data_IF_667762374990
#
_entry.id   IF_667762374990
#
_cell.length_a   1.000
_cell.length_b   1.000
_cell.length_c   1.000
_cell.angle_alpha   90.00
_cell.angle_beta   90.00
_cell.angle_gamma   90.00
#
_symmetry.space_group_name_H-M   'P 1'
#
loop_
_entity.id
_entity.type
_entity.pdbx_description
1 polymer ?
#
# COMPACT_ATOMS: atom_id res chain seq x y z
N UNK A 1 13.66 54.93 1.08
CA UNK A 1 13.69 55.15 -0.19
C UNK A 1 13.25 53.45 -0.43
N UNK A 2 12.27 53.43 -1.63
CA UNK A 2 12.17 53.50 -2.76
C UNK A 2 13.00 52.91 -3.65
N UNK A 3 12.71 51.19 -4.47
CA UNK A 3 11.73 51.55 -5.02
C UNK A 3 11.43 49.81 -5.32
N UNK A 4 10.22 49.40 -5.78
CA UNK A 4 8.98 49.12 -6.58
C UNK A 4 9.59 48.52 -7.99
N UNK A 5 9.47 46.71 -7.92
CA UNK A 5 8.57 46.81 -9.60
C UNK A 5 7.61 45.26 -9.06
N UNK A 6 6.15 45.97 -9.42
CA UNK A 6 5.11 46.11 -10.33
C UNK A 6 5.65 45.54 -12.23
N UNK A 7 4.76 44.74 -12.71
CA UNK A 7 4.20 44.51 -13.82
C UNK A 7 3.50 42.87 -13.84
N UNK A 8 2.96 42.49 -13.99
CA UNK A 8 1.36 42.90 -14.51
C UNK A 8 1.33 41.32 -15.62
N UNK A 9 0.19 40.89 -15.35
CA UNK A 9 -0.66 40.37 -16.78
C UNK A 9 -1.40 39.52 -16.08
N UNK A 10 -3.03 39.65 -15.90
CA UNK A 10 -3.76 40.57 -16.57
C UNK A 10 -4.02 39.56 -17.54
N UNK A 11 -5.27 38.55 -17.80
CA UNK A 11 -5.89 37.85 -18.51
C UNK A 11 -7.23 36.94 -17.68
N UNK A 12 -8.22 37.52 -17.11
CA UNK A 12 -9.52 38.35 -17.99
C UNK A 12 -10.45 37.69 -18.44
N UNK A 13 -11.26 36.89 -18.17
CA UNK A 13 -12.87 36.65 -18.78
C UNK A 13 -13.31 35.46 -19.31
N UNK A 14 -14.42 35.34 -18.61
CA UNK A 14 -15.72 34.98 -19.51
C UNK A 14 -15.76 33.15 -20.04
N UNK A 15 -16.43 32.47 -19.60
CA UNK A 15 -17.59 31.87 -20.00
C UNK A 15 -18.39 31.17 -18.50
N UNK A 16 -19.55 32.20 -18.23
CA UNK A 16 -20.65 31.59 -17.87
C UNK A 16 -21.39 31.33 -18.73
N UNK A 17 -22.42 30.66 -18.98
CA UNK A 17 -23.77 30.50 -19.72
C UNK A 17 -23.28 29.77 -20.46
N UNK A 18 -24.03 28.47 -20.06
CA UNK A 18 -24.93 27.32 -20.71
C UNK A 18 -25.78 26.64 -20.25
N UNK A 19 -26.47 27.46 -19.93
CA UNK A 19 -27.53 26.80 -20.63
C UNK A 19 -28.95 25.97 -19.84
N UNK A 20 -29.76 26.59 -18.46
CA UNK A 20 -30.70 26.25 -18.24
C UNK A 20 -31.98 26.36 -19.43
N UNK A 21 -32.02 24.71 -20.02
CA UNK A 21 -33.41 24.87 -20.71
C UNK A 21 -34.12 23.56 -20.55
N UNK A 22 -35.17 23.38 -20.02
CA UNK A 22 -35.65 22.36 -20.20
C UNK A 22 -36.61 22.06 -18.84
N UNK A 23 -37.83 22.89 -18.78
CA UNK A 23 -38.59 23.12 -18.11
C UNK A 23 -39.77 22.54 -19.17
N UNK A 24 -40.30 21.33 -18.58
CA UNK A 24 -41.50 21.26 -19.42
C UNK A 24 -42.26 19.86 -18.53
N UNK A 25 -43.42 20.60 -18.11
CA UNK A 25 -44.22 20.06 -17.33
C UNK A 25 -45.36 19.43 -18.47
N UNK A 26 -45.97 18.39 -18.56
CA UNK A 26 -46.59 17.98 -19.07
C UNK A 26 -47.52 17.04 -18.46
N UNK A 27 -49.16 17.14 -18.53
CA UNK A 27 -50.34 16.80 -17.49
C UNK A 27 -50.87 15.40 -18.00
N UNK A 28 -51.58 14.50 -16.71
CA UNK A 28 -51.76 13.57 -16.54
C UNK A 28 -52.48 13.14 -17.43
N UNK A 29 -52.17 11.53 -17.66
CA UNK A 29 -53.14 10.56 -18.77
C UNK A 29 -53.00 8.85 -17.96
N UNK A 30 -54.55 8.92 -17.55
CA UNK A 30 -54.68 7.51 -16.55
C UNK A 30 -55.02 6.62 -17.50
N UNK A 31 -54.14 5.21 -18.23
CA UNK A 31 -54.54 4.43 -18.65
C UNK A 31 -53.83 2.98 -18.40
N UNK A 32 -55.07 2.79 -17.76
CA UNK A 32 -54.68 0.93 -17.97
C UNK A 32 -54.35 0.34 -18.75
N UNK A 33 -53.13 0.21 -19.45
CA UNK A 33 -53.26 -0.98 -20.30
C UNK A 33 -52.28 -2.01 -20.08
N UNK A 34 -52.93 -3.47 -19.41
CA UNK A 34 -51.65 -4.32 -19.29
C UNK A 34 -51.28 -4.50 -20.26
N UNK A 35 -49.82 -4.52 -20.47
CA UNK A 35 -48.56 -5.55 -21.52
C UNK A 35 -47.82 -6.09 -20.29
N UNK A 36 -47.80 -7.66 -20.42
CA UNK A 36 -46.96 -9.09 -20.07
C UNK A 36 -45.77 -8.67 -19.29
N UNK A 37 -45.52 -8.36 -18.07
CA UNK A 37 -44.52 -9.02 -17.34
C UNK A 37 -43.57 -9.95 -18.25
N UNK A 38 -42.47 -9.61 -18.97
CA UNK A 38 -41.62 -10.68 -19.29
C UNK A 38 -40.58 -10.02 -18.70
N UNK A 39 -40.84 -10.53 -17.30
CA UNK A 39 -39.57 -11.27 -15.77
C UNK A 39 -38.52 -11.51 -16.74
N UNK A 40 -37.96 -10.82 -17.72
CA UNK A 40 -36.87 -11.77 -17.63
C UNK A 40 -35.88 -11.54 -16.39
N UNK A 41 -35.78 -11.81 -15.22
CA UNK A 41 -34.56 -11.84 -14.26
C UNK A 41 -33.13 -12.47 -15.12
N UNK A 42 -32.86 -11.19 -15.55
CA UNK A 42 -31.27 -10.81 -15.98
C UNK A 42 -30.71 -11.19 -14.30
N UNK A 43 -30.42 -11.81 -14.23
CA UNK A 43 -29.46 -12.45 -12.81
C UNK A 43 -28.25 -11.45 -12.95
N UNK A 44 -28.50 -10.49 -12.24
CA UNK A 44 -27.13 -9.64 -12.17
C UNK A 44 -26.34 -10.42 -11.45
N UNK A 45 -24.94 -10.44 -12.28
CA UNK A 45 -23.92 -11.71 -11.64
C UNK A 45 -23.69 -10.86 -10.44
N UNK A 46 -23.78 -12.39 -9.30
CA UNK A 46 -23.54 -11.84 -8.44
C UNK A 46 -21.73 -11.38 -8.21
N UNK A 47 -22.01 -9.96 -7.65
CA UNK A 47 -20.39 -9.75 -7.72
C UNK A 47 -19.49 -10.42 -6.40
N UNK A 48 -18.67 -11.23 -6.92
CA UNK A 48 -18.09 -11.82 -6.28
C UNK A 48 -16.59 -11.28 -5.27
N UNK A 49 -17.28 -10.88 -4.31
CA UNK A 49 -16.57 -10.32 -2.98
C UNK A 49 -16.29 -11.31 -1.74
N UNK A 50 -14.77 -10.70 -1.50
CA UNK A 50 -14.06 -11.20 -0.63
C UNK A 50 -13.74 -10.53 0.36
N UNK A 51 -13.36 -11.45 1.62
CA UNK A 51 -13.34 -10.89 3.31
C UNK A 51 -11.83 -10.45 3.01
N UNK A 52 -11.23 -9.48 3.68
CA UNK A 52 -9.95 -8.67 3.57
C UNK A 52 -8.96 -10.06 4.59
N UNK A 53 -9.57 -10.86 5.14
CA UNK A 53 -8.94 -11.84 6.23
C UNK A 53 -8.59 -12.77 5.21
N UNK A 54 -9.29 -12.92 4.12
CA UNK A 54 -9.28 -14.23 3.09
C UNK A 54 -8.16 -13.43 1.94
N UNK A 55 -8.55 -12.42 1.41
CA UNK A 55 -7.40 -12.10 1.00
C UNK A 55 -6.05 -11.86 1.49
N UNK A 56 -5.81 -11.45 2.64
CA UNK A 56 -4.34 -11.58 3.07
C UNK A 56 -3.67 -13.06 3.01
N UNK A 57 -4.54 -14.05 3.56
CA UNK A 57 -4.64 -15.72 3.24
C UNK A 57 -3.48 -15.88 1.76
N UNK A 58 -4.58 -15.34 0.86
CA UNK A 58 -5.07 -15.75 -0.67
C UNK A 58 -4.02 -14.81 -1.57
N UNK A 59 -3.48 -13.50 -1.31
CA UNK A 59 -2.48 -12.91 -1.88
C UNK A 59 -0.97 -12.40 -1.32
N UNK A 60 -0.18 -13.00 -2.21
CA UNK A 60 1.01 -12.66 -1.21
C UNK A 60 1.76 -11.41 -1.21
N UNK A 61 1.42 -10.54 -2.14
CA UNK A 61 2.14 -9.29 -1.79
C UNK A 61 1.31 -8.19 -2.12
N UNK A 62 1.52 -6.76 -1.31
CA UNK A 62 0.39 -5.79 -1.12
C UNK A 62 1.59 -4.68 -1.50
N UNK A 63 0.71 -3.39 -2.36
CA UNK A 63 1.37 -2.20 -2.49
C UNK A 63 1.31 -1.32 -1.80
N UNK A 64 2.04 -0.52 -0.63
CA UNK A 64 1.36 0.82 -0.69
C UNK A 64 2.18 2.29 -1.19
N UNK A 65 0.63 2.62 -1.72
CA UNK A 65 0.67 3.82 -2.47
C UNK A 65 -0.09 4.72 -2.29
N UNK A 66 -0.07 5.69 -3.07
CA UNK A 66 -1.03 7.37 -3.04
C UNK A 66 -2.90 6.83 -2.84
N UNK A 67 -3.56 7.81 -2.57
CA UNK A 67 -4.67 7.20 -2.50
C UNK A 67 -5.59 6.99 -3.75
N UNK A 68 -5.32 7.26 -4.75
CA UNK A 68 -5.74 6.85 -5.95
C UNK A 68 -4.63 6.40 -6.70
N UNK A 69 -4.12 5.39 -7.11
CA UNK A 69 -3.19 4.82 -8.01
C UNK A 69 -3.44 4.88 -9.37
N UNK A 70 -2.58 5.27 -10.14
CA UNK A 70 -2.64 4.89 -11.44
C UNK A 70 -1.38 4.43 -11.82
N UNK A 71 -1.17 4.31 -13.27
CA UNK A 71 0.23 3.75 -13.92
C UNK A 71 1.81 4.14 -13.67
N UNK A 72 1.61 5.75 -13.07
CA UNK A 72 2.64 6.48 -12.79
C UNK A 72 2.73 6.61 -11.30
N UNK A 73 1.75 5.69 -10.66
CA UNK A 73 2.24 5.57 -8.80
C UNK A 73 3.02 5.69 -8.68
N UNK A 74 3.47 6.21 -7.53
CA UNK A 74 4.98 5.74 -7.12
C UNK A 74 4.51 4.52 -5.65
N UNK A 75 5.00 3.32 -6.01
CA UNK A 75 4.94 2.75 -4.63
C UNK A 75 6.08 2.67 -3.59
N UNK A 76 5.27 3.26 -2.53
CA UNK A 76 5.94 3.60 -1.11
C UNK A 76 6.71 2.37 -0.37
N UNK A 77 6.23 2.04 -0.50
CA UNK A 77 6.30 0.02 0.42
C UNK A 77 5.79 -1.19 -0.38
N UNK A 78 6.01 -2.19 -0.51
CA UNK A 78 5.35 -3.68 0.16
C UNK A 78 5.40 -4.02 1.31
N UNK A 79 4.34 -4.99 1.38
CA UNK A 79 3.88 -6.21 2.54
C UNK A 79 4.31 -7.46 1.68
N UNK A 80 5.02 -8.10 2.16
CA UNK A 80 4.88 -9.84 1.58
C UNK A 80 4.16 -10.22 2.67
N UNK A 81 3.41 -10.67 2.46
CA UNK A 81 2.59 -12.12 3.42
C UNK A 81 2.72 -12.95 3.29
N UNK A 82 3.37 -14.27 4.16
CA UNK A 82 3.13 -15.86 4.25
C UNK A 82 3.28 -16.78 5.80
N UNK A 83 2.21 -17.22 5.51
CA UNK A 83 2.33 -18.29 6.56
C UNK A 83 2.12 -17.36 7.80
N UNK A 84 1.10 -16.40 8.30
CA UNK A 84 1.19 -15.43 9.17
C UNK A 84 2.37 -14.75 9.62
N UNK A 85 3.12 -14.67 8.83
CA UNK A 85 4.13 -13.48 9.33
C UNK A 85 3.43 -12.70 7.68
N UNK A 86 4.17 -11.31 8.11
CA UNK A 86 4.70 -9.97 7.63
C UNK A 86 6.17 -9.62 7.40
N UNK A 87 6.88 -9.39 6.27
CA UNK A 87 7.83 -8.84 5.91
C UNK A 87 7.99 -7.31 4.77
N UNK A 88 7.21 -6.31 5.59
CA UNK A 88 7.34 -4.67 4.90
C UNK A 88 8.70 -4.34 4.79
N UNK A 89 8.88 -3.93 3.35
CA UNK A 89 10.09 -3.45 2.88
C UNK A 89 9.65 -1.61 2.25
N UNK A 90 10.31 -1.16 2.85
CA UNK A 90 10.43 0.38 2.61
C UNK A 90 11.77 1.14 2.44
N UNK A 91 12.04 1.68 1.05
CA UNK A 91 13.18 2.18 0.68
C UNK A 91 13.23 3.67 1.31
N UNK A 92 15.06 3.60 1.94
CA UNK A 92 15.27 4.82 2.03
C UNK A 92 15.25 6.50 1.14
N UNK A 93 15.71 5.99 -0.01
CA UNK A 93 15.94 6.97 -1.06
C UNK A 93 14.22 6.79 -2.20
N UNK A 94 14.20 8.03 -2.25
CA UNK A 94 12.98 7.99 -3.65
C UNK A 94 13.46 6.95 -4.79
N UNK A 95 13.20 5.70 -4.29
CA UNK A 95 13.45 4.62 -5.55
C UNK A 95 12.22 5.11 -6.41
N UNK A 96 12.40 5.21 -7.75
CA UNK A 96 11.04 5.99 -8.66
C UNK A 96 10.88 4.56 -9.63
N UNK A 97 10.45 3.60 -8.32
CA UNK A 97 9.46 2.46 -8.45
C UNK A 97 8.03 2.65 -8.65
N UNK A 98 7.38 2.70 -9.90
CA UNK A 98 6.20 3.16 -10.29
C UNK A 98 5.15 2.05 -10.31
N UNK A 99 4.24 1.72 -10.25
CA UNK A 99 3.30 0.54 -10.40
C UNK A 99 3.46 -0.05 -11.90
N UNK A 100 3.56 0.72 -12.60
CA UNK A 100 3.96 0.29 -14.32
C UNK A 100 5.12 -0.83 -14.22
N UNK A 101 6.72 -0.58 -13.10
CA UNK A 101 7.17 -1.05 -13.39
C UNK A 101 7.30 -2.17 -12.56
N UNK A 102 6.17 -2.55 -12.38
CA UNK A 102 5.88 -3.97 -11.35
C UNK A 102 5.59 -4.71 -12.29
N UNK A 103 4.37 -4.36 -12.96
CA UNK A 103 2.96 -5.04 -13.65
C UNK A 103 3.86 -6.37 -14.36
N UNK A 104 4.50 -6.55 -15.13
CA UNK A 104 5.64 -7.47 -15.66
C UNK A 104 6.06 -8.53 -14.96
N UNK A 105 6.48 -8.09 -13.40
CA UNK A 105 6.87 -9.00 -11.99
C UNK A 105 5.94 -9.77 -11.55
N UNK A 106 6.70 -11.18 -11.58
CA UNK A 106 6.03 -11.88 -10.17
C UNK A 106 6.32 -11.74 -8.93
N UNK A 107 4.95 -12.13 -7.83
CA UNK A 107 5.00 -11.61 -6.56
C UNK A 107 6.75 -12.20 -6.28
N UNK A 108 7.32 -13.20 -6.60
CA UNK A 108 9.03 -13.22 -6.14
C UNK A 108 9.68 -11.95 -6.58
N UNK A 109 9.81 -11.80 -8.03
CA UNK A 109 11.00 -10.74 -8.36
C UNK A 109 10.28 -9.72 -7.84
N UNK A 110 9.00 -9.15 -7.65
CA UNK A 110 8.91 -7.63 -6.65
C UNK A 110 9.27 -7.79 -5.53
N UNK A 111 9.63 -9.28 -4.68
CA UNK A 111 10.10 -9.06 -3.14
C UNK A 111 11.32 -9.06 -3.44
N UNK A 112 12.14 -9.66 -4.29
CA UNK A 112 13.91 -9.49 -4.15
C UNK A 112 13.99 -8.16 -4.53
N UNK A 113 13.14 -7.46 -6.02
CA UNK A 113 13.63 -6.35 -6.34
C UNK A 113 14.00 -5.72 -4.87
N UNK A 114 12.88 -4.86 -4.06
CA UNK A 114 12.63 -4.20 -2.88
C UNK A 114 13.25 -4.91 -1.78
N UNK A 115 13.64 -6.19 -2.21
CA UNK A 115 15.34 -7.05 -0.92
C UNK A 115 16.22 -6.72 -1.65
N UNK A 116 16.77 -5.99 -2.53
CA UNK A 116 17.76 -5.21 -3.04
C UNK A 116 17.98 -3.67 -2.71
N UNK A 117 16.73 -3.60 -2.72
CA UNK A 117 16.87 -1.79 -2.55
C UNK A 117 17.02 -1.54 -1.57
N UNK A 118 18.06 -0.36 -1.20
CA UNK A 118 18.44 0.55 -0.51
C UNK A 118 17.15 0.64 1.06
N UNK A 119 17.13 0.42 1.88
CA UNK A 119 16.50 0.66 3.21
C UNK A 119 16.03 -0.37 4.69
N UNK A 120 15.31 -0.70 4.39
CA UNK A 120 14.07 -1.05 5.47
C UNK A 120 13.69 -2.29 5.28
N UNK A 121 13.82 -3.58 6.09
CA UNK A 121 12.81 -4.63 6.01
C UNK A 121 12.88 -5.04 7.18
N UNK A 122 11.63 -4.90 8.01
CA UNK A 122 10.75 -5.24 8.57
C UNK A 122 9.85 -6.39 8.84
N UNK A 123 10.37 -7.68 9.59
CA UNK A 123 9.85 -9.15 9.59
C UNK A 123 8.69 -9.01 10.69
N UNK A 124 7.58 -9.67 11.00
CA UNK A 124 6.69 -9.59 12.29
C UNK A 124 5.80 -10.62 12.00
N UNK A 125 5.04 -10.87 13.16
CA UNK A 125 3.84 -11.80 13.09
C UNK A 125 2.95 -10.56 13.18
N UNK A 126 1.76 -10.95 12.34
CA UNK A 126 0.63 -9.85 11.94
C UNK A 126 -0.46 -10.56 12.92
N UNK A 127 -1.51 -9.37 13.42
CA UNK A 127 -2.86 -10.07 13.94
C UNK A 127 -4.05 -8.83 13.05
N UNK A 128 -5.11 -9.22 12.96
CA UNK A 128 -6.22 -8.81 12.46
C UNK A 128 -7.24 -8.22 12.97
N UNK A 129 -7.65 -6.92 13.63
CA UNK A 129 -8.77 -6.92 14.46
C UNK A 129 -9.38 -6.06 13.84
N UNK A 130 -11.00 -6.29 14.39
CA UNK A 130 -11.92 -5.31 14.31
C UNK A 130 -12.06 -4.12 14.60
N UNK A 131 -12.56 -2.88 14.54
CA UNK A 131 -13.13 -1.99 15.25
C UNK A 131 -14.40 -1.45 14.97
N UNK A 132 -15.34 -1.60 15.63
CA UNK A 132 -16.71 -1.13 15.50
C UNK A 132 -16.24 0.81 15.73
N UNK A 133 -18.12 0.42 14.80
CA UNK A 133 -18.34 2.09 15.17
C UNK A 133 -18.84 2.50 16.73
N UNK A 134 -19.40 3.81 16.95
CA UNK A 134 -19.61 3.94 18.47
C UNK A 134 -20.85 3.73 18.61
N UNK A 135 -21.70 2.62 18.28
CA UNK A 135 -23.01 1.79 18.78
C UNK A 135 -22.24 0.54 18.73
N UNK A 136 -21.22 -0.53 18.29
CA UNK A 136 -20.65 -1.61 18.39
C UNK A 136 -21.23 -2.50 17.53
N UNK A 137 -22.19 -1.94 16.36
CA UNK A 137 -22.91 -3.00 15.06
C UNK A 137 -21.98 -3.12 14.09
N UNK A 138 -21.63 -1.46 13.75
CA UNK A 138 -20.78 -1.85 11.87
C UNK A 138 -19.15 -1.73 12.53
N UNK A 139 -18.38 -2.71 11.21
CA UNK A 139 -16.75 -2.78 11.38
C UNK A 139 -17.08 -1.58 10.40
N UNK A 140 -15.87 -0.72 11.65
CA UNK A 140 -15.51 1.17 11.11
C UNK A 140 -14.22 0.86 10.11
N UNK A 141 -13.68 -0.03 10.63
CA UNK A 141 -12.39 0.05 10.48
C UNK A 141 -11.67 -1.47 10.80
N UNK A 142 -11.06 -1.89 10.00
CA UNK A 142 -10.09 -2.95 10.33
C UNK A 142 -8.54 -2.34 11.05
N UNK A 143 -7.79 -3.51 12.19
CA UNK A 143 -6.12 -2.77 12.16
C UNK A 143 -5.75 -3.94 11.76
N UNK A 144 -4.28 -3.83 11.00
CA UNK A 144 -3.06 -4.80 10.88
C UNK A 144 -2.22 -4.27 11.74
N UNK A 145 -2.14 -4.97 13.00
CA UNK A 145 -0.67 -5.06 14.05
C UNK A 145 0.09 -5.92 13.66
N UNK A 146 1.28 -5.19 13.29
CA UNK A 146 2.39 -6.49 13.26
C UNK A 146 3.54 -5.67 14.26
N UNK A 147 3.93 -7.40 15.20
CA UNK A 147 4.60 -7.49 16.66
C UNK A 147 5.80 -7.89 15.42
N UNK A 148 6.65 -6.66 15.51
CA UNK A 148 7.91 -6.78 14.75
C UNK A 148 8.69 -7.57 15.71
N UNK A 149 10.13 -8.47 15.04
CA UNK A 149 10.75 -9.34 15.62
C UNK A 149 12.13 -8.96 15.33
N UNK A 150 12.52 -8.47 13.55
CA UNK A 150 13.64 -8.26 13.01
C UNK A 150 13.20 -7.31 12.17
N UNK A 151 14.79 -6.20 12.18
CA UNK A 151 14.47 -5.43 11.08
C UNK A 151 16.12 -5.82 10.53
N UNK A 152 15.78 -5.31 9.35
CA UNK A 152 17.07 -5.58 8.41
C UNK A 152 17.36 -4.13 7.80
N UNK A 153 18.35 -3.67 7.85
CA UNK A 153 19.12 -2.41 6.66
C UNK A 153 19.68 -2.83 5.93
N UNK A 154 19.61 -2.73 4.80
CA UNK A 154 20.52 -2.43 3.44
C UNK A 154 20.89 -1.42 3.43
N UNK A 155 22.44 -0.96 3.52
CA UNK A 155 22.79 0.47 3.26
C UNK A 155 24.26 0.31 1.63
N UNK A 156 24.53 0.89 0.81
CA UNK A 156 25.10 0.91 0.42
C UNK A 156 26.55 1.72 1.10
N UNK A 157 27.44 0.73 0.51
CA UNK A 157 28.73 1.04 0.71
C UNK A 157 29.72 2.10 0.48
N UNK A 158 29.23 3.19 -0.78
CA UNK A 158 29.52 4.29 -0.88
C UNK A 158 29.27 5.34 0.20
N UNK A 159 28.47 5.41 0.88
CA UNK A 159 28.16 6.44 2.23
C UNK A 159 29.01 6.47 3.09
N UNK A 160 30.13 5.01 3.18
CA UNK A 160 31.32 4.89 4.04
C UNK A 160 32.69 5.41 3.45
N UNK A 161 32.63 5.16 1.95
CA UNK A 161 33.50 5.27 1.35
C UNK A 161 34.18 6.68 1.27
N UNK A 162 35.50 7.00 1.15
CA UNK A 162 36.05 8.42 0.88
C UNK A 162 36.29 8.12 -0.70
N UNK A 163 36.13 10.16 -0.79
CA UNK A 163 36.00 10.05 -2.34
C UNK A 163 37.46 9.74 -2.60
N UNK A 164 37.81 9.99 -3.96
CA UNK A 164 38.65 9.19 -4.78
C UNK A 164 39.29 7.75 -4.04
N UNK A 165 38.73 7.33 -3.33
CA UNK A 165 38.86 5.33 -2.58
C UNK A 165 38.64 4.79 -4.02
N UNK A 166 39.98 3.54 -3.93
CA UNK A 166 39.93 2.95 -5.16
C UNK A 166 38.18 1.84 -4.78
N UNK A 167 36.99 1.37 -4.91
CA UNK A 167 36.34 0.88 -4.71
C UNK A 167 36.08 -0.62 -4.61
N UNK A 168 37.20 -1.42 -5.14
CA UNK A 168 37.41 -2.72 -5.12
C UNK A 168 37.65 -3.36 -4.05
N UNK A 169 39.13 -2.27 -3.94
CA UNK A 169 39.96 -2.24 -2.41
C UNK A 169 39.08 -2.25 -0.99
N UNK A 170 37.75 -0.93 -1.10
CA UNK A 170 37.42 -0.74 -0.09
C UNK A 170 36.40 -1.63 0.25
N UNK A 171 35.97 -2.72 -0.67
CA UNK A 171 34.57 -3.92 -0.40
C UNK A 171 35.22 -4.46 0.20
N UNK A 172 36.92 -5.02 -0.45
CA UNK A 172 37.48 -5.90 0.10
C UNK A 172 38.13 -6.14 1.83
N UNK A 173 38.39 -4.62 1.87
CA UNK A 173 38.87 -3.75 3.31
C UNK A 173 37.25 -4.20 4.53
N UNK A 174 36.21 -3.93 4.00
CA UNK A 174 34.72 -4.79 4.39
C UNK A 174 34.66 -5.87 4.78
N UNK A 175 35.12 -6.49 3.68
CA UNK A 175 34.62 -7.73 3.77
C UNK A 175 35.40 -8.62 4.62
N UNK A 176 36.91 -8.47 4.53
CA UNK A 176 38.12 -8.49 5.45
C UNK A 176 37.74 -8.26 6.87
N UNK A 177 36.99 -7.08 7.03
CA UNK A 177 37.10 -6.37 8.53
C UNK A 177 38.05 -5.78 8.94
N UNK A 178 38.82 -5.31 8.00
CA UNK A 178 39.92 -4.11 8.08
C UNK A 178 38.97 -2.58 8.34
N UNK A 179 38.17 -2.78 8.02
CA UNK A 179 37.02 -1.80 7.88
C UNK A 179 35.75 -2.02 8.28
N UNK A 180 35.23 -0.84 9.36
CA UNK A 180 34.16 -1.32 9.89
C UNK A 180 32.66 -0.78 9.45
N UNK A 181 31.51 -0.90 8.68
CA UNK A 181 30.62 -0.37 8.67
C UNK A 181 29.81 0.41 10.04
N UNK A 182 29.89 0.43 11.15
CA UNK A 182 29.42 0.82 12.02
C UNK A 182 29.69 1.81 12.94
N UNK A 183 29.13 3.01 13.31
CA UNK A 183 28.78 3.61 13.85
C UNK A 183 28.61 3.17 15.71
N UNK A 184 29.12 4.02 16.39
CA UNK A 184 29.27 3.62 17.96
C UNK A 184 27.49 3.47 18.28
N UNK A 185 26.74 3.76 17.98
CA UNK A 185 25.28 3.22 18.06
C UNK A 185 24.77 1.71 17.46
N UNK A 186 25.52 1.22 16.02
CA UNK A 186 24.85 0.15 16.00
C UNK A 186 26.03 -1.56 17.04
N UNK A 187 26.72 -0.59 17.39
CA UNK A 187 27.99 -1.52 18.17
C UNK A 187 27.40 -1.97 19.79
N UNK A 188 26.65 -1.31 20.15
CA UNK A 188 25.72 -1.15 21.23
C UNK A 188 23.82 -2.09 21.02
N UNK A 189 23.41 -2.21 19.85
CA UNK A 189 22.17 -2.64 19.47
C UNK A 189 22.57 -4.23 19.28
N UNK A 190 21.17 -4.85 19.92
CA UNK A 190 20.71 -6.37 19.21
C UNK A 190 21.50 -7.22 17.86
N UNK A 191 22.45 -6.93 17.49
CA UNK A 191 22.96 -7.17 16.08
C UNK A 191 23.05 -8.79 16.21
N UNK A 192 21.72 -9.46 15.17
CA UNK A 192 21.80 -11.16 15.23
C UNK A 192 22.59 -11.35 13.82
N UNK A 193 22.59 -10.55 12.77
CA UNK A 193 23.69 -10.71 11.42
C UNK A 193 24.23 -9.76 10.79
N UNK A 194 25.37 -9.72 10.55
CA UNK A 194 25.72 -8.32 9.43
C UNK A 194 26.75 -9.18 8.79
N UNK A 195 26.81 -9.14 7.35
CA UNK A 195 27.11 -9.31 6.12
C UNK A 195 27.42 -7.97 5.29
N UNK A 196 28.90 -8.24 4.31
CA UNK A 196 28.85 -7.58 2.96
C UNK A 196 28.71 -8.44 1.73
N UNK A 197 27.63 -8.09 1.20
CA UNK A 197 27.02 -8.78 -0.25
C UNK A 197 27.66 -7.71 -1.45
N UNK A 198 28.14 -7.50 -2.05
CA UNK A 198 28.62 -6.94 -2.92
C UNK A 198 29.41 -5.99 -2.68
N UNK A 199 28.16 -5.14 -2.83
CA UNK A 199 28.55 -3.30 -2.27
C UNK A 199 27.05 -2.98 -1.26
N UNK A 200 26.76 -3.40 -0.83
CA UNK A 200 25.93 -3.51 0.16
C UNK A 200 26.37 -4.01 1.95
N UNK A 201 26.13 -3.41 2.31
CA UNK A 201 26.09 -3.45 3.85
C UNK A 201 24.88 -4.22 4.61
N UNK A 202 24.86 -5.26 4.93
CA UNK A 202 23.38 -5.78 5.46
C UNK A 202 23.43 -6.28 6.82
N UNK A 203 22.47 -5.75 8.02
CA UNK A 203 22.68 -5.86 9.17
C UNK A 203 21.30 -5.92 9.46
N UNK A 204 21.16 -7.01 10.05
CA UNK A 204 19.48 -7.33 11.41
C UNK A 204 19.96 -7.35 12.42
N UNK A 205 18.97 -6.63 13.01
CA UNK A 205 18.30 -6.64 14.17
C UNK A 205 17.09 -6.72 14.93
N UNK A 206 17.65 -7.32 16.31
CA UNK A 206 16.11 -8.05 16.82
C UNK A 206 15.61 -6.73 16.78
N UNK A 207 13.93 -6.15 16.84
CA UNK A 207 13.98 -5.14 17.56
C UNK A 207 12.53 -5.44 18.19
N UNK A 208 12.04 -4.98 19.56
CA UNK A 208 10.97 -5.46 20.34
C UNK A 208 9.82 -3.90 19.66
N UNK A 209 9.55 -3.83 18.47
CA UNK A 209 8.33 -2.43 18.52
C UNK A 209 7.07 -3.27 17.38
N UNK A 210 5.74 -2.36 17.68
CA UNK A 210 4.58 -2.55 17.14
C UNK A 210 4.20 -1.37 16.06
N UNK A 211 4.08 -1.83 15.08
CA UNK A 211 3.11 -1.04 14.06
C UNK A 211 2.03 -0.98 13.57
N UNK A 212 1.31 -0.48 13.71
CA UNK A 212 -0.50 -0.55 12.48
C UNK A 212 -0.83 0.45 11.38
N UNK A 213 -2.08 -0.56 11.16
CA UNK A 213 -2.37 0.06 9.89
C UNK A 213 -4.13 0.08 10.16
N UNK A 214 -4.17 0.67 9.67
CA UNK A 214 -5.92 1.31 9.88
C UNK A 214 -6.39 0.97 8.19
N UNK A 215 -7.21 -0.35 7.89
CA UNK A 215 -7.95 -0.50 7.06
C UNK A 215 -9.53 0.11 6.87
N UNK A 216 -9.51 1.17 5.69
CA UNK A 216 -11.15 1.76 5.89
C UNK A 216 -11.85 1.05 4.84
N UNK A 217 -13.19 0.61 4.76
CA UNK A 217 -13.89 0.49 4.20
C UNK A 217 -13.92 1.37 2.25
N UNK A 218 -12.97 2.35 1.76
CA UNK A 218 -12.63 2.99 0.83
C UNK A 218 -12.19 1.94 -0.01
N UNK A 219 -12.89 0.94 -0.88
CA UNK A 219 -12.58 -0.59 -1.46
C UNK A 219 -12.20 0.50 -2.95
N UNK A 220 -10.70 -0.10 -3.77
CA UNK A 220 -10.35 0.61 -4.71
C UNK A 220 -10.49 -0.96 -5.75
N UNK A 221 -11.14 -0.45 -6.35
CA UNK A 221 -10.91 -1.60 -8.10
C UNK A 221 -10.18 -0.59 -9.14
N UNK A 222 -9.36 -1.01 -9.85
CA UNK A 222 -8.87 -0.53 -10.55
C UNK A 222 -8.03 -1.38 -11.78
N UNK A 223 -8.42 -0.82 -12.99
CA UNK A 223 -7.36 -2.24 -14.39
C UNK A 223 -5.89 -1.08 -14.40
N UNK A 224 -4.96 -1.65 -14.52
CA UNK A 224 -4.13 -0.65 -15.17
C UNK A 224 -3.37 -1.58 -15.99
N UNK A 225 -3.57 -1.41 -17.36
CA UNK A 225 -3.04 -2.47 -18.46
C UNK A 225 -3.85 -3.56 -18.58
N UNK A 226 -3.16 -4.42 -18.24
CA UNK A 226 -3.57 -5.50 -18.07
C UNK A 226 -4.01 -6.35 -16.71
N UNK A 227 -3.49 -5.72 -15.81
CA UNK A 227 -3.54 -6.43 -14.71
C UNK A 227 -4.16 -5.29 -13.64
N UNK A 228 -5.46 -6.10 -12.71
CA UNK A 228 -6.50 -5.81 -12.02
C UNK A 228 -6.09 -5.67 -10.52
N UNK A 229 -5.97 -4.34 -10.11
CA UNK A 229 -5.60 -4.25 -8.81
C UNK A 229 -6.61 -3.97 -7.72
N UNK A 230 -6.82 -4.79 -6.63
CA UNK A 230 -7.86 -4.59 -5.68
C UNK A 230 -7.18 -4.04 -4.52
N UNK A 231 -8.46 -2.92 -3.41
CA UNK A 231 -7.46 -2.64 -2.19
C UNK A 231 -8.18 -1.85 -1.38
N UNK A 232 -7.79 -1.44 -0.48
CA UNK A 232 -8.69 -0.57 0.78
C UNK A 232 -7.72 0.49 1.24
N UNK A 233 -8.28 1.51 1.50
CA UNK A 233 -7.53 2.49 2.13
C UNK A 233 -6.72 2.68 3.17
N UNK A 234 -6.10 3.15 3.18
CA UNK A 234 -4.59 3.51 4.14
C UNK A 234 -5.17 5.02 5.17
N UNK A 235 -6.31 5.48 5.24
CA UNK A 235 -6.55 6.95 5.91
C UNK A 235 -7.40 7.72 4.25
N UNK A 236 -6.53 8.87 4.26
CA UNK A 236 -6.96 9.66 3.28
C UNK A 236 -5.78 10.10 1.99
N UNK A 237 -4.62 9.41 2.42
CA UNK A 237 -3.67 9.79 1.82
C UNK A 237 -2.89 8.76 0.71
N UNK A 238 -3.05 7.33 1.78
CA UNK A 238 -2.83 6.25 0.28
C UNK A 238 -3.53 4.87 0.83
N UNK A 239 -3.29 4.12 -0.13
CA UNK A 239 -4.26 2.65 -0.42
C UNK A 239 -3.24 1.68 -0.12
N UNK A 240 -3.83 0.10 -0.08
CA UNK A 240 -3.06 -0.72 -0.04
C UNK A 240 -3.82 -1.51 -1.12
N UNK A 241 -3.16 -1.94 -2.05
CA UNK A 241 -3.55 -2.76 -2.96
C UNK A 241 -3.20 -3.89 -3.58
N UNK A 242 -3.43 -5.06 -3.98
CA UNK A 242 -2.89 -6.44 -4.31
C UNK A 242 -3.24 -6.39 -5.96
N UNK A 243 -2.86 -7.21 -6.47
CA UNK A 243 -3.16 -7.74 -7.70
C UNK A 243 -4.48 -9.04 -7.63
N UNK A 244 -5.01 -8.90 -8.04
CA UNK A 244 -6.25 -9.99 -8.11
C UNK A 244 -6.36 -10.74 -10.18
N UNK A 245 -6.63 -12.03 -9.56
CA UNK A 245 -7.63 -12.34 -11.13
C UNK A 245 -8.78 -11.55 -11.20
N UNK A 246 -9.31 -12.21 -12.84
CA UNK A 246 -10.01 -11.19 -13.14
C UNK A 246 -11.86 -11.77 -12.02
N UNK A 247 -11.64 -12.91 -11.70
CA UNK A 247 -12.75 -13.33 -10.80
C UNK A 247 -13.36 -12.70 -9.37
N UNK A 248 -12.51 -11.70 -8.73
CA UNK A 248 -13.10 -11.15 -7.52
C UNK A 248 -12.61 -9.87 -7.97
N UNK A 249 -14.18 -9.41 -7.37
CA UNK A 249 -14.49 -7.73 -8.11
C UNK A 249 -14.30 -6.42 -6.65
N UNK A 250 -14.09 -6.67 -5.38
CA UNK A 250 -14.45 -6.33 -4.48
C UNK A 250 -13.21 -7.06 -3.12
N UNK A 251 -13.30 -6.39 -2.04
CA UNK A 251 -12.77 -6.53 -0.93
C UNK A 251 -14.04 -6.32 0.26
N UNK A 252 -14.38 -7.04 1.23
CA UNK A 252 -15.31 -6.35 2.19
C UNK A 252 -14.50 -6.47 3.41
N UNK A 253 -14.86 -5.85 4.74
CA UNK A 253 -14.06 -5.63 5.55
C UNK A 253 -14.82 -6.61 6.62
N UNK A 254 -13.99 -7.66 6.94
CA UNK A 254 -14.47 -8.81 8.00
C UNK A 254 -15.27 -7.72 9.35
N UNK A 255 -16.56 -8.71 9.13
CA UNK A 255 -17.24 -8.24 10.48
C UNK A 255 -18.01 -9.31 11.66
N UNK A 256 -18.39 -8.62 12.53
CA UNK A 256 -18.24 -9.77 13.89
C UNK A 256 -18.55 -11.36 12.88
N UNK A 257 -20.30 -11.03 12.51
CA UNK A 257 -20.55 -12.29 12.38
C UNK A 257 -20.00 -12.97 10.88
N UNK A 258 -19.45 -12.27 10.11
CA UNK A 258 -18.30 -12.61 9.16
C UNK A 258 -16.91 -12.65 9.28
N UNK A 259 -16.24 -13.41 10.10
CA UNK A 259 -14.45 -13.01 10.02
C UNK A 259 -13.93 -13.72 9.89
N UNK A 260 -12.82 -14.20 9.66
CA UNK A 260 -11.78 -15.30 9.39
C UNK A 260 -11.02 -15.84 10.40
N UNK A 261 -10.79 -16.74 10.75
CA UNK A 261 -10.25 -17.62 11.86
C UNK A 261 -9.50 -17.04 13.04
N UNK A 262 -8.97 -16.11 12.91
CA UNK A 262 -7.24 -15.65 13.14
C UNK A 262 -7.81 -13.66 13.74
N UNK A 263 -9.01 -13.25 12.86
CA UNK A 263 -9.39 -12.18 13.42
C UNK A 263 -10.24 -12.14 14.53
N UNK A 264 -9.93 -10.79 15.50
CA UNK A 264 -10.78 -10.42 16.54
C UNK A 264 -11.32 -9.41 16.83
N UNK A 265 -12.05 -9.00 17.83
CA UNK A 265 -12.56 -7.95 17.64
C UNK A 265 -11.60 -7.15 18.69
N UNK A 266 -10.69 -5.76 18.43
CA UNK A 266 -10.23 -4.85 19.18
C UNK A 266 -10.98 -4.17 20.08
N UNK A 267 -11.91 -3.37 19.57
CA UNK A 267 -12.76 -2.76 20.42
C UNK A 267 -13.81 -1.44 19.70
N UNK A 268 -14.13 -0.75 19.83
CA UNK A 268 -15.03 0.35 19.71
C UNK A 268 -14.66 1.55 20.04
N UNK A 269 -14.90 2.18 18.55
CA UNK A 269 -14.41 3.57 18.22
C UNK A 269 -15.10 4.62 19.04
N UNK A 270 -14.35 5.21 19.80
CA UNK A 270 -14.73 6.39 21.04
C UNK A 270 -14.98 7.48 20.45
#
# INVERSE_FOLDING_TARGET
MNTKSKKAFIFMFIVAVFMLSGCAAAKSGNEKESSKESASKTETPKVKTMLISEAFNRFSVWLITDGNPGRSSKVESIIAIKDGEIARYRPVQPVDIRIEHLIKLSDKEIIELFEKAEGYKFVGKYKLGIILDQVGQTTERMKLTVNQKTMTTNIHLSEYMQSGENRDQAIKDFQSGKRKVYNESLANSDIVRHDIKGEYSVTTKIVKGQYSLNLFESFLSRTIFDTTYLGVSLGNKRTLITRVDESVNNFNLDTPEKKGKKVIIEGITK
#
